data_IF_856381788173
#
_entry.id   IF_856381788173
#
_cell.length_a   1.000
_cell.length_b   1.000
_cell.length_c   1.000
_cell.angle_alpha   90.00
_cell.angle_beta   90.00
_cell.angle_gamma   90.00
#
_symmetry.space_group_name_H-M   'P 1'
#
loop_
_entity.id
_entity.type
_entity.pdbx_description
1 polymer ?
#
# COMPACT_ATOMS: atom_id res chain seq x y z
N UNK A 1 21.44 0.41 -2.81
CA UNK A 1 20.03 0.66 -2.50
C UNK A 1 19.32 -0.84 -3.31
N UNK A 2 18.90 -1.89 -2.96
CA UNK A 2 18.31 -2.84 -3.30
C UNK A 2 17.04 -2.93 -3.17
N UNK A 3 16.31 -2.28 -4.28
CA UNK A 3 15.11 -2.01 -4.45
C UNK A 3 13.87 -3.56 -3.82
N UNK A 4 13.32 -3.79 -3.40
CA UNK A 4 12.61 -5.14 -3.32
C UNK A 4 11.48 -4.29 -3.70
N UNK A 5 10.79 -4.85 -4.92
CA UNK A 5 9.68 -4.77 -5.56
C UNK A 5 8.59 -5.86 -5.32
N UNK A 6 7.16 -5.25 -5.11
CA UNK A 6 6.21 -5.87 -5.39
C UNK A 6 6.21 -6.35 -7.04
N UNK A 7 5.87 -7.87 -7.14
CA UNK A 7 5.26 -7.97 -8.39
C UNK A 7 4.20 -8.62 -8.28
N UNK A 8 3.16 -8.51 -9.32
CA UNK A 8 1.83 -9.14 -9.81
C UNK A 8 1.86 -10.13 -10.70
N UNK A 9 1.64 -11.15 -10.38
CA UNK A 9 1.41 -12.01 -11.50
C UNK A 9 0.46 -12.25 -12.17
N UNK A 10 0.23 -12.71 -13.43
CA UNK A 10 -1.08 -12.59 -14.31
C UNK A 10 -1.36 -13.77 -14.56
N UNK A 11 -2.10 -14.51 -14.26
CA UNK A 11 -2.31 -16.20 -14.30
C UNK A 11 -4.00 -16.27 -15.59
N UNK A 12 -3.35 -17.44 -16.41
CA UNK A 12 -4.65 -17.46 -17.72
C UNK A 12 -5.40 -18.84 -16.87
N UNK A 13 -6.70 -18.48 -16.02
CA UNK A 13 -7.45 -19.07 -15.51
C UNK A 13 -7.93 -20.08 -16.28
N UNK A 14 -8.19 -20.19 -16.94
CA UNK A 14 -8.59 -21.71 -17.79
C UNK A 14 -7.05 -22.89 -17.94
N UNK A 15 -5.67 -22.29 -17.71
CA UNK A 15 -4.53 -23.54 -18.32
C UNK A 15 -3.92 -23.25 -17.01
N UNK A 16 -4.44 -21.95 -16.40
CA UNK A 16 -3.10 -22.12 -14.81
C UNK A 16 -2.16 -21.85 -15.18
N UNK A 17 -1.58 -20.77 -16.35
CA UNK A 17 -0.07 -20.91 -16.55
C UNK A 17 -0.02 -19.13 -16.82
N UNK A 18 1.36 -19.18 -16.21
CA UNK A 18 1.26 -17.82 -15.73
C UNK A 18 1.65 -17.09 -17.28
N UNK A 19 0.83 -16.17 -17.81
CA UNK A 19 1.45 -15.18 -18.70
C UNK A 19 2.57 -14.19 -18.96
N UNK A 20 2.51 -13.20 -17.80
CA UNK A 20 3.65 -12.56 -17.67
C UNK A 20 3.15 -11.94 -16.32
N UNK A 21 4.56 -11.32 -15.68
CA UNK A 21 4.47 -10.23 -14.18
C UNK A 21 4.66 -9.09 -14.76
N UNK A 22 3.95 -8.23 -13.21
CA UNK A 22 3.94 -6.95 -13.68
C UNK A 22 4.27 -6.19 -12.66
N UNK A 23 4.85 -4.94 -12.43
CA UNK A 23 5.76 -4.44 -11.17
C UNK A 23 5.34 -3.46 -11.01
N UNK A 24 3.94 -3.23 -10.19
CA UNK A 24 3.45 -1.66 -10.02
C UNK A 24 4.56 -0.81 -9.09
N UNK A 25 4.18 0.55 -9.09
CA UNK A 25 5.11 0.83 -8.22
C UNK A 25 4.53 1.08 -6.69
N UNK A 26 5.66 0.75 -5.83
CA UNK A 26 5.77 0.56 -4.39
C UNK A 26 6.01 1.56 -3.54
N UNK A 27 5.57 1.75 -2.14
CA UNK A 27 6.70 2.79 -0.95
C UNK A 27 7.25 1.82 -0.39
N UNK A 28 7.95 1.26 0.02
CA UNK A 28 8.62 0.56 1.23
C UNK A 28 8.54 1.37 2.06
N UNK A 29 7.89 1.30 3.20
CA UNK A 29 8.32 2.51 4.84
C UNK A 29 8.09 1.31 5.99
N UNK A 30 9.79 1.48 6.80
CA UNK A 30 10.27 0.44 7.44
C UNK A 30 10.36 1.84 8.48
N UNK A 31 9.99 1.00 9.95
CA UNK A 31 11.01 1.27 11.03
C UNK A 31 9.81 1.29 12.26
N UNK A 32 9.92 1.02 13.35
CA UNK A 32 9.46 0.45 14.55
C UNK A 32 8.35 1.61 14.95
N UNK A 33 8.61 2.88 14.56
CA UNK A 33 7.59 3.97 14.72
C UNK A 33 6.61 3.87 13.92
N UNK A 34 6.47 2.74 13.32
CA UNK A 34 5.32 3.20 12.01
C UNK A 34 4.32 2.46 13.00
N UNK A 35 3.76 1.68 13.98
CA UNK A 35 2.86 1.52 15.18
C UNK A 35 2.93 2.23 15.51
N UNK A 36 3.56 3.56 16.21
CA UNK A 36 3.52 4.46 17.18
C UNK A 36 2.74 5.47 16.64
N UNK A 37 3.06 6.03 15.32
CA UNK A 37 2.36 6.82 14.19
C UNK A 37 1.33 6.17 13.64
N UNK A 38 0.27 5.10 14.26
CA UNK A 38 -0.71 4.81 13.81
C UNK A 38 -0.89 3.40 12.57
N UNK A 39 0.10 3.16 12.32
CA UNK A 39 -0.06 2.28 11.15
C UNK A 39 0.11 0.86 11.44
N UNK A 40 -0.68 0.54 11.95
CA UNK A 40 -0.77 -0.84 12.60
C UNK A 40 -1.34 -1.64 10.93
N UNK A 41 -1.10 -3.41 10.94
CA UNK A 41 -1.02 -4.05 10.17
C UNK A 41 -2.66 -4.19 10.03
N UNK A 42 -3.82 -3.86 9.18
CA UNK A 42 -4.73 -3.97 8.53
C UNK A 42 -5.95 -2.64 9.05
N UNK A 43 -4.83 -1.99 9.12
CA UNK A 43 -5.41 -0.45 9.13
C UNK A 43 -5.40 0.51 7.96
N UNK A 44 -6.53 1.09 8.07
CA UNK A 44 -6.42 1.54 6.51
C UNK A 44 -5.66 2.73 6.35
N UNK A 45 -5.73 3.57 5.21
CA UNK A 45 -4.83 4.31 5.28
C UNK A 45 -5.31 5.18 4.08
N UNK A 46 -5.14 7.02 4.28
CA UNK A 46 -5.80 8.13 3.92
C UNK A 46 -4.83 8.39 3.06
N UNK A 47 -4.59 8.59 1.11
CA UNK A 47 -3.15 9.02 0.71
C UNK A 47 -3.81 9.88 -0.01
N UNK A 48 -3.01 11.54 -0.09
CA UNK A 48 -3.08 12.82 -0.35
C UNK A 48 -1.98 12.97 -0.94
N UNK A 49 -2.31 14.06 -1.98
CA UNK A 49 -1.06 14.63 -3.19
C UNK A 49 -1.44 16.43 -2.07
N UNK A 50 -0.13 16.61 -1.60
CA UNK A 50 -0.25 18.08 -0.86
C UNK A 50 1.16 18.54 -1.11
N UNK A 51 1.32 19.88 -1.89
CA UNK A 51 2.67 20.37 -2.29
C UNK A 51 3.45 19.78 -2.87
N UNK A 52 3.34 19.17 -3.37
CA UNK A 52 4.06 17.92 -4.74
C UNK A 52 4.44 16.85 -3.36
N UNK A 53 3.92 16.58 -2.54
CA UNK A 53 4.16 15.52 -1.23
C UNK A 53 3.21 14.85 -1.44
N UNK A 54 3.84 13.16 -1.43
CA UNK A 54 3.02 12.47 -0.94
C UNK A 54 2.69 12.14 0.42
N UNK A 55 1.14 12.61 1.24
CA UNK A 55 0.73 12.45 2.47
C UNK A 55 0.22 11.42 2.87
N UNK A 56 0.80 10.05 3.34
CA UNK A 56 -0.35 9.13 3.85
C UNK A 56 -0.63 9.63 5.48
N UNK A 57 -1.64 9.28 5.60
CA UNK A 57 -2.35 8.93 7.03
C UNK A 57 -3.30 7.87 7.52
N UNK A 58 -2.75 7.19 8.80
CA UNK A 58 -3.63 6.34 9.11
C UNK A 58 -4.79 6.87 9.12
N UNK A 59 -6.17 5.86 8.64
CA UNK A 59 -7.31 6.15 8.93
C UNK A 59 -8.11 6.63 10.35
N UNK A 60 -8.41 7.45 11.03
CA UNK A 60 -8.71 7.35 12.45
C UNK A 60 -10.58 6.72 12.63
N UNK A 61 -10.97 6.01 13.18
CA UNK A 61 -12.06 5.23 13.70
C UNK A 61 -13.19 6.26 13.38
N UNK A 62 -12.36 7.89 14.26
CA UNK A 62 -13.72 8.72 14.65
C UNK A 62 -14.12 9.26 13.76
N UNK A 63 -13.78 9.17 12.12
CA UNK A 63 -14.54 9.51 10.77
C UNK A 63 -14.70 8.49 10.05
N UNK A 64 -15.95 8.01 10.53
CA UNK A 64 -16.90 6.83 9.42
C UNK A 64 -18.41 6.92 10.31
N UNK A 65 -18.52 8.13 10.45
CA UNK A 65 -19.99 9.06 10.54
C UNK A 65 -20.20 9.53 9.55
N UNK A 66 -20.33 8.93 7.85
CA UNK A 66 -20.75 9.82 7.25
C UNK A 66 -22.46 9.36 7.67
N UNK A 67 -23.29 11.02 7.88
CA UNK A 67 -24.11 11.33 7.62
C UNK A 67 -24.85 11.05 6.47
#
# INVERSE_FOLDING_TARGET
MNASGVSVRHINSETCMTMYCSQPPCQHLKGDWLEEAGFETGRGVTVKISDGCIVLMADNNEVQKLR
#
